data_IF_236485003251
#
_entry.id   IF_236485003251
#
_cell.length_a   1.000
_cell.length_b   1.000
_cell.length_c   1.000
_cell.angle_alpha   90.00
_cell.angle_beta   90.00
_cell.angle_gamma   90.00
#
_symmetry.space_group_name_H-M   'P 1'
#
loop_
_entity.id
_entity.type
_entity.pdbx_description
1 polymer ?
#
# COMPACT_ATOMS: atom_id res chain seq x y z
N UNK A 1 9.94 23.29 -1.90
CA UNK A 1 9.35 21.82 -1.74
C UNK A 1 9.63 21.02 -2.97
N UNK A 2 10.88 20.71 -3.05
CA UNK A 2 11.29 20.27 -3.99
C UNK A 2 11.87 18.65 -4.28
N UNK A 3 11.72 17.96 -5.29
CA UNK A 3 12.34 16.88 -5.34
C UNK A 3 12.52 15.69 -4.79
N UNK A 4 11.55 14.99 -4.57
CA UNK A 4 11.26 13.48 -3.93
C UNK A 4 10.63 12.29 -5.04
N UNK A 5 10.83 12.77 -6.30
CA UNK A 5 10.61 12.25 -7.60
C UNK A 5 11.47 10.99 -7.85
N UNK A 6 11.00 9.84 -8.26
CA UNK A 6 12.48 8.79 -8.04
C UNK A 6 12.66 9.02 -9.82
N UNK A 7 14.05 8.69 -10.08
CA UNK A 7 14.32 8.73 -11.86
C UNK A 7 13.48 8.14 -12.42
N UNK A 8 12.56 7.25 -12.37
CA UNK A 8 11.40 6.49 -12.86
C UNK A 8 10.07 7.80 -12.67
N UNK A 9 9.64 8.39 -11.97
CA UNK A 9 9.02 9.25 -11.89
C UNK A 9 9.03 10.58 -12.69
N UNK A 10 10.61 10.65 -12.77
CA UNK A 10 11.22 12.11 -13.76
C UNK A 10 11.40 11.75 -15.10
N UNK A 11 11.03 10.66 -15.24
CA UNK A 11 11.37 10.42 -16.52
C UNK A 11 10.00 10.14 -17.09
N UNK A 12 9.15 9.33 -16.57
CA UNK A 12 7.65 9.53 -16.81
C UNK A 12 7.08 10.68 -17.20
N UNK A 13 7.50 12.02 -16.42
CA UNK A 13 6.43 13.13 -16.15
C UNK A 13 7.06 14.15 -17.34
N UNK A 14 8.33 13.66 -18.28
CA UNK A 14 9.50 14.37 -18.79
C UNK A 14 8.35 13.64 -20.49
N UNK A 15 8.66 12.60 -20.23
CA UNK A 15 7.61 11.57 -21.51
C UNK A 15 6.71 11.51 -21.73
N UNK A 16 5.39 12.28 -20.31
CA UNK A 16 4.05 13.02 -20.55
C UNK A 16 4.17 14.03 -21.63
N UNK A 17 5.23 15.27 -21.01
CA UNK A 17 5.05 16.76 -21.10
C UNK A 17 5.76 16.74 -23.03
N UNK A 18 6.54 15.99 -23.55
CA UNK A 18 6.67 15.62 -24.74
C UNK A 18 5.32 15.02 -25.59
N UNK A 19 4.97 14.26 -25.14
CA UNK A 19 3.79 13.66 -25.75
C UNK A 19 2.45 14.68 -25.85
N UNK A 20 2.25 15.66 -25.10
CA UNK A 20 1.29 16.62 -25.13
C UNK A 20 1.86 17.88 -25.38
N UNK A 21 2.95 18.09 -25.85
CA UNK A 21 3.74 19.34 -26.56
C UNK A 21 2.84 20.11 -27.35
N UNK A 22 2.19 19.19 -28.73
CA UNK A 22 1.54 19.58 -29.71
C UNK A 22 0.19 19.16 -30.02
N UNK A 23 -0.47 18.90 -28.85
CA UNK A 23 -1.30 18.77 -28.45
C UNK A 23 -2.37 19.48 -27.59
N UNK A 24 -3.76 19.43 -28.09
CA UNK A 24 -4.60 20.40 -27.41
C UNK A 24 -5.39 19.52 -25.88
N UNK A 25 -5.58 20.76 -24.81
CA UNK A 25 -5.47 19.93 -23.23
C UNK A 25 -7.28 19.22 -23.59
N UNK A 26 -7.58 17.99 -23.78
CA UNK A 26 -8.81 17.39 -23.42
C UNK A 26 -9.81 17.96 -22.98
N UNK A 27 -11.12 18.30 -23.13
CA UNK A 27 -11.90 18.55 -22.93
C UNK A 27 -13.38 18.30 -22.39
N UNK A 28 -13.05 17.19 -21.99
CA UNK A 28 -14.14 16.04 -22.15
C UNK A 28 -13.39 14.61 -21.60
N UNK A 29 -13.94 14.18 -20.52
CA UNK A 29 -13.47 12.84 -19.68
C UNK A 29 -13.07 11.43 -20.65
N UNK A 30 -13.95 11.35 -21.63
CA UNK A 30 -13.48 10.14 -22.62
C UNK A 30 -12.24 10.89 -23.64
N UNK A 31 -12.07 11.80 -23.91
CA UNK A 31 -11.26 12.52 -24.73
C UNK A 31 -9.86 12.44 -24.33
N UNK A 32 -9.72 12.93 -22.62
CA UNK A 32 -8.67 12.02 -21.75
C UNK A 32 -8.00 10.65 -21.36
N UNK A 33 -9.20 10.04 -21.66
CA UNK A 33 -9.23 8.34 -21.61
C UNK A 33 -8.03 8.24 -22.56
N UNK A 34 -9.09 7.98 -23.78
CA UNK A 34 -7.96 8.04 -25.04
C UNK A 34 -6.75 8.30 -24.86
N UNK A 35 -6.20 9.55 -24.93
CA UNK A 35 -5.23 10.47 -24.78
C UNK A 35 -4.10 9.90 -24.05
N UNK A 36 -4.58 9.27 -22.72
CA UNK A 36 -4.00 8.45 -21.94
C UNK A 36 -3.53 7.26 -22.40
N UNK A 37 -4.37 6.54 -23.14
CA UNK A 37 -4.78 5.29 -23.83
C UNK A 37 -2.99 5.42 -25.08
N UNK A 38 -3.43 6.63 -25.59
CA UNK A 38 -2.38 7.11 -26.85
C UNK A 38 -0.67 7.31 -25.92
N UNK A 39 -0.67 7.81 -25.24
CA UNK A 39 0.29 8.16 -24.08
C UNK A 39 1.27 6.75 -24.06
N UNK A 40 0.30 5.62 -23.13
CA UNK A 40 0.94 4.37 -23.11
C UNK A 40 1.13 3.65 -24.12
N UNK A 41 0.76 3.53 -25.47
CA UNK A 41 1.10 3.09 -26.59
C UNK A 41 2.40 4.04 -27.36
N UNK A 42 2.14 5.17 -27.19
CA UNK A 42 3.75 6.31 -27.78
C UNK A 42 4.79 5.72 -26.93
N UNK A 43 4.74 5.92 -25.77
CA UNK A 43 5.52 5.39 -24.59
C UNK A 43 6.67 3.89 -24.47
N UNK A 44 5.43 3.45 -24.62
CA UNK A 44 5.88 1.85 -24.44
C UNK A 44 6.50 1.64 -26.06
N UNK A 45 5.90 1.64 -27.14
CA UNK A 45 6.43 1.37 -28.82
C UNK A 45 7.03 2.43 -28.88
N UNK A 46 7.52 3.36 -28.93
CA UNK A 46 8.44 4.83 -29.62
C UNK A 46 9.46 5.09 -28.60
N UNK A 47 9.02 5.79 -27.86
CA UNK A 47 9.94 6.45 -26.58
C UNK A 47 10.96 5.29 -26.71
N UNK A 48 10.44 4.34 -25.80
CA UNK A 48 11.73 3.53 -24.74
C UNK A 48 11.74 2.64 -26.28
N UNK A 49 11.76 2.64 -27.19
CA UNK A 49 12.97 1.83 -28.64
C UNK A 49 13.69 3.04 -29.23
N UNK A 50 13.51 4.20 -28.74
CA UNK A 50 14.35 5.49 -29.54
C UNK A 50 15.56 5.40 -27.90
N UNK A 51 15.26 4.86 -26.93
CA UNK A 51 16.47 5.03 -25.98
C UNK A 51 17.21 3.73 -26.15
N UNK A 52 16.64 2.80 -26.77
CA UNK A 52 17.68 1.49 -26.70
C UNK A 52 17.86 0.49 -27.90
N UNK A 53 17.72 1.47 -29.13
CA UNK A 53 18.38 1.90 -29.81
C UNK A 53 18.16 0.19 -30.53
N UNK A 54 16.68 -0.55 -30.65
CA UNK A 54 16.82 -1.85 -30.17
C UNK A 54 15.07 -1.77 -30.94
N UNK A 55 14.55 -2.54 -31.82
CA UNK A 55 13.07 -3.01 -32.10
C UNK A 55 12.69 -4.27 -30.74
N UNK A 56 11.22 -4.02 -30.95
CA UNK A 56 10.48 -4.87 -30.39
C UNK A 56 11.09 -6.15 -29.90
N UNK A 57 11.43 -6.93 -31.78
CA UNK A 57 11.47 -8.15 -32.05
C UNK A 57 13.00 -8.40 -31.61
N UNK A 58 14.04 -7.24 -31.63
CA UNK A 58 15.63 -7.56 -31.25
C UNK A 58 15.54 -7.34 -29.56
N UNK A 59 14.22 -6.74 -29.44
CA UNK A 59 14.82 -7.03 -27.50
C UNK A 59 13.59 -8.20 -26.80
N UNK A 60 12.88 -8.74 -27.96
CA UNK A 60 12.26 -10.03 -27.77
C UNK A 60 13.48 -11.49 -27.83
N UNK A 61 14.15 -10.66 -28.87
CA UNK A 61 15.33 -11.78 -29.10
C UNK A 61 16.52 -12.25 -28.12
N UNK A 62 16.65 -10.91 -27.72
CA UNK A 62 17.54 -10.72 -26.29
C UNK A 62 17.18 -11.85 -25.12
N UNK A 63 16.43 -11.01 -24.41
CA UNK A 63 15.79 -11.98 -23.19
C UNK A 63 15.38 -13.47 -23.14
N UNK A 64 14.52 -13.95 -24.69
CA UNK A 64 14.04 -14.72 -24.70
C UNK A 64 14.61 -15.97 -25.75
N UNK A 65 16.23 -16.09 -26.10
CA UNK A 65 16.94 -15.99 -27.17
C UNK A 65 16.09 -16.96 -27.92
N UNK A 66 15.02 -16.80 -28.68
CA UNK A 66 13.98 -17.35 -29.46
C UNK A 66 13.68 -16.04 -30.41
N UNK A 67 13.30 -16.06 -31.63
CA UNK A 67 13.09 -15.33 -32.98
C UNK A 67 11.70 -14.78 -32.45
N UNK A 68 11.56 -13.52 -32.59
CA UNK A 68 10.09 -13.59 -32.21
C UNK A 68 9.24 -13.98 -33.55
N UNK A 69 7.67 -14.72 -33.22
CA UNK A 69 6.99 -15.28 -34.55
C UNK A 69 7.48 -13.77 -35.75
N UNK A 70 7.60 -14.32 -36.58
CA UNK A 70 7.15 -13.32 -37.88
C UNK A 70 5.69 -12.37 -38.33
N UNK A 71 5.36 -13.43 -37.42
CA UNK A 71 3.51 -12.94 -37.91
C UNK A 71 3.17 -12.94 -36.95
N UNK A 72 3.31 -12.07 -35.97
CA UNK A 72 2.16 -11.15 -35.26
C UNK A 72 1.17 -11.13 -36.32
N UNK A 73 -0.18 -12.00 -36.18
CA UNK A 73 -1.36 -11.84 -36.73
C UNK A 73 -1.94 -10.01 -36.49
N UNK A 74 -1.34 -9.19 -37.62
CA UNK A 74 -2.13 -7.89 -37.04
C UNK A 74 -3.56 -7.75 -37.82
N UNK A 75 -4.16 -9.32 -37.29
CA UNK A 75 -5.40 -9.20 -37.25
C UNK A 75 -6.18 -9.29 -35.79
N UNK A 76 -5.91 -8.20 -35.06
CA UNK A 76 -6.14 -8.04 -33.83
C UNK A 76 -7.79 -7.64 -33.73
N UNK A 77 -8.27 -8.44 -34.00
CA UNK A 77 -9.70 -8.62 -33.48
C UNK A 77 -9.80 -9.72 -32.94
N UNK A 78 -8.99 -10.58 -32.60
CA UNK A 78 -9.32 -11.33 -31.20
C UNK A 78 -8.95 -10.33 -30.23
N UNK A 79 -10.55 -10.23 -29.62
CA UNK A 79 -10.07 -9.68 -27.92
C UNK A 79 -9.23 -9.88 -27.43
N UNK A 80 -8.52 -8.83 -26.57
CA UNK A 80 -7.51 -9.85 -25.59
C UNK A 80 -8.76 -10.70 -24.77
N UNK A 81 -8.41 -11.91 -24.52
CA UNK A 81 -9.05 -12.37 -23.46
C UNK A 81 -9.26 -12.07 -22.51
N UNK A 82 -10.49 -11.68 -22.43
CA UNK A 82 -11.35 -11.31 -21.51
C UNK A 82 -11.54 -12.18 -20.66
N UNK A 83 -10.54 -12.13 -19.02
CA UNK A 83 -11.09 -13.28 -18.19
C UNK A 83 -12.43 -12.61 -18.23
N UNK A 84 -13.38 -13.37 -18.65
CA UNK A 84 -14.82 -13.34 -18.05
C UNK A 84 -15.04 -13.60 -16.39
N UNK A 85 -14.63 -12.29 -15.54
CA UNK A 85 -14.51 -12.93 -14.19
C UNK A 85 -16.22 -12.62 -14.11
N UNK A 86 -16.97 -13.71 -14.07
CA UNK A 86 -17.94 -14.08 -13.38
C UNK A 86 -18.26 -13.84 -12.29
N UNK A 87 -18.09 -12.54 -12.08
CA UNK A 87 -18.98 -12.13 -10.56
C UNK A 87 -19.91 -13.09 -10.28
N UNK A 88 -19.49 -13.48 -8.54
CA UNK A 88 -20.12 -14.55 -8.27
C UNK A 88 -20.98 -14.14 -7.68
N UNK A 89 -22.73 -14.68 -8.49
CA UNK A 89 -23.95 -13.67 -8.03
C UNK A 89 -24.45 -14.25 -6.32
N UNK A 90 -24.03 -14.94 -5.89
CA UNK A 90 -23.80 -15.69 -4.93
C UNK A 90 -23.04 -14.49 -3.89
N UNK A 91 -22.53 -13.24 -4.09
CA UNK A 91 -21.85 -11.99 -3.38
C UNK A 91 -22.83 -11.55 -2.64
N UNK A 92 -23.15 -12.20 -1.80
CA UNK A 92 -24.55 -11.32 -0.61
C UNK A 92 -23.52 -10.24 -0.23
N UNK A 93 -23.79 -8.90 -0.26
CA UNK A 93 -23.40 -7.93 0.09
C UNK A 93 -23.79 -7.66 2.06
N UNK A 94 -25.08 -8.44 2.20
CA UNK A 94 -25.70 -8.50 3.72
C UNK A 94 -24.53 -9.23 4.55
N UNK A 95 -23.66 -10.13 4.25
CA UNK A 95 -22.70 -10.60 5.02
C UNK A 95 -21.86 -9.47 5.51
N UNK A 96 -21.77 -8.31 4.72
CA UNK A 96 -20.63 -7.13 5.38
C UNK A 96 -21.74 -6.17 6.52
N UNK A 97 -21.99 -6.73 7.68
CA UNK A 97 -23.20 -6.74 8.09
C UNK A 97 -22.30 -4.79 9.10
N UNK A 98 -23.43 -4.04 8.82
CA UNK A 98 -22.97 -2.45 10.03
C UNK A 98 -22.03 -2.67 11.16
N UNK A 99 -22.31 -3.67 11.76
CA UNK A 99 -21.63 -3.79 13.11
C UNK A 99 -20.55 -3.02 13.36
N UNK A 100 -19.30 -2.78 12.79
CA UNK A 100 -17.97 -2.75 12.74
C UNK A 100 -18.62 -0.76 12.75
N UNK A 101 -19.37 -0.48 12.08
CA UNK A 101 -20.07 1.06 11.56
C UNK A 101 -20.42 1.59 13.31
N UNK A 102 -21.20 1.11 14.27
CA UNK A 102 -21.39 1.07 15.46
C UNK A 102 -20.86 1.40 16.23
N UNK A 103 -19.88 0.72 16.36
CA UNK A 103 -18.38 0.46 17.12
C UNK A 103 -18.05 2.21 17.03
N UNK A 104 -17.34 2.31 15.97
CA UNK A 104 -16.52 2.96 15.57
C UNK A 104 -17.47 4.38 15.67
N UNK A 105 -18.82 4.82 15.43
CA UNK A 105 -19.72 5.86 16.18
C UNK A 105 -19.88 6.17 17.34
N UNK A 106 -19.52 5.24 17.92
CA UNK A 106 -19.82 5.33 19.83
C UNK A 106 -18.24 5.67 20.55
N UNK A 107 -17.07 5.44 19.53
CA UNK A 107 -15.69 6.12 19.98
C UNK A 107 -15.38 7.07 19.08
N UNK A 108 -15.98 8.13 18.03
CA UNK A 108 -16.12 9.55 17.62
C UNK A 108 -17.33 9.81 18.66
N UNK A 109 -18.23 9.56 19.26
CA UNK A 109 -18.82 9.85 20.14
C UNK A 109 -18.28 10.40 21.52
N UNK A 110 -17.43 9.68 22.04
CA UNK A 110 -16.31 9.55 22.95
C UNK A 110 -15.33 10.58 23.03
N UNK A 111 -15.09 10.93 21.66
CA UNK A 111 -13.74 11.79 21.38
C UNK A 111 -14.28 13.06 22.08
N UNK A 112 -15.90 13.53 20.88
CA UNK A 112 -15.92 14.37 20.79
C UNK A 112 -16.70 14.46 22.27
N UNK A 113 -17.19 14.49 23.25
CA UNK A 113 -17.68 14.39 24.61
C UNK A 113 -16.43 14.54 25.61
N UNK A 114 -15.37 14.68 25.53
CA UNK A 114 -14.04 14.94 26.39
C UNK A 114 -13.95 16.09 26.70
N UNK A 115 -13.61 15.98 28.53
CA UNK A 115 -13.56 17.44 29.05
C UNK A 115 -11.75 17.54 29.39
N UNK A 116 -11.46 18.98 28.97
CA UNK A 116 -10.21 19.30 29.52
C UNK A 116 -9.98 19.19 31.29
N UNK A 117 -8.64 18.53 31.42
CA UNK A 117 -8.32 18.59 32.57
C UNK A 117 -6.65 18.72 32.87
N UNK A 118 -6.28 19.06 33.72
CA UNK A 118 -5.21 19.93 34.21
C UNK A 118 -4.21 18.40 34.51
N UNK A 119 -2.96 18.35 34.18
CA UNK A 119 -2.29 17.07 34.19
C UNK A 119 -1.55 17.85 35.79
N UNK A 120 -1.57 16.69 36.68
CA UNK A 120 -0.86 16.86 38.12
C UNK A 120 0.06 17.12 38.35
N UNK A 121 1.17 16.87 37.51
CA UNK A 121 2.49 16.66 37.26
C UNK A 121 2.77 18.74 36.71
N UNK A 122 3.15 18.58 35.41
CA UNK A 122 3.07 19.95 34.58
C UNK A 122 2.37 20.80 34.25
N UNK A 123 0.78 20.91 35.09
CA UNK A 123 -0.53 21.20 34.70
C UNK A 123 -0.71 21.74 33.75
N UNK A 124 -0.26 21.27 32.81
CA UNK A 124 -0.55 21.31 30.56
C UNK A 124 -2.08 20.41 30.74
N UNK A 125 -3.15 21.29 29.83
CA UNK A 125 -4.07 20.92 29.60
C UNK A 125 -4.16 19.31 28.97
N UNK A 126 -4.77 18.62 28.88
CA UNK A 126 -5.05 17.14 28.66
C UNK A 126 -6.85 16.69 28.41
N UNK A 127 -6.98 16.20 27.79
CA UNK A 127 -8.68 15.98 27.38
C UNK A 127 -9.24 14.25 27.93
N UNK A 128 -10.09 14.47 28.70
CA UNK A 128 -10.38 12.93 29.34
C UNK A 128 -11.73 12.67 29.07
N UNK A 129 -12.22 11.97 28.45
CA UNK A 129 -13.79 11.50 28.14
C UNK A 129 -14.70 11.41 28.90
N UNK A 130 -15.65 11.56 29.25
CA UNK A 130 -16.63 12.55 30.60
C UNK A 130 -16.80 11.08 31.00
N UNK A 131 -16.92 9.88 31.04
CA UNK A 131 -16.94 9.07 31.81
C UNK A 131 -15.74 8.53 32.99
N UNK A 132 -14.75 9.04 32.17
CA UNK A 132 -13.74 8.80 33.21
C UNK A 132 -12.95 10.03 33.83
N UNK A 133 -13.47 11.14 33.41
CA UNK A 133 -13.24 11.95 34.52
C UNK A 133 -13.84 12.64 35.89
N UNK A 134 -14.19 11.70 36.80
CA UNK A 134 -14.47 11.57 37.68
C UNK A 134 -13.86 10.24 38.74
N UNK A 135 -13.30 9.45 37.79
CA UNK A 135 -13.10 7.83 37.71
C UNK A 135 -11.75 7.81 38.86
N UNK A 136 -10.91 8.68 38.76
CA UNK A 136 -9.21 8.69 38.92
C UNK A 136 -8.69 10.37 39.58
N UNK A 137 -8.40 9.85 40.78
CA UNK A 137 -7.82 11.04 41.35
C UNK A 137 -6.57 11.84 41.20
N UNK A 138 -5.74 11.34 39.75
CA UNK A 138 -4.76 11.58 39.13
C UNK A 138 -4.83 11.66 37.28
N UNK A 139 -4.47 13.05 36.74
CA UNK A 139 -4.42 12.96 35.46
C UNK A 139 -3.09 13.22 35.37
N UNK A 140 -2.55 12.27 34.27
CA UNK A 140 -1.06 12.78 33.97
C UNK A 140 -1.50 12.77 32.37
N UNK A 141 -0.29 13.58 31.30
CA UNK A 141 -0.02 13.28 30.33
C UNK A 141 1.09 13.06 29.80
N UNK A 142 0.89 12.23 28.81
CA UNK A 142 2.34 11.02 28.27
C UNK A 142 3.58 11.52 28.57
N UNK A 143 4.23 12.64 28.26
CA UNK A 143 5.39 13.43 29.06
C UNK A 143 5.62 13.28 30.03
N UNK A 144 4.76 13.30 30.82
CA UNK A 144 4.93 13.34 32.91
C UNK A 144 5.19 11.84 33.02
N UNK A 145 4.01 10.43 32.35
CA UNK A 145 3.89 9.80 32.19
C UNK A 145 5.48 8.52 31.92
N UNK A 146 6.03 9.32 30.96
CA UNK A 146 7.41 8.54 30.43
C UNK A 146 8.03 8.93 31.79
N UNK A 147 8.33 10.42 31.96
CA UNK A 147 9.13 10.92 32.95
C UNK A 147 9.63 10.37 34.61
N UNK A 148 8.26 9.37 34.65
CA UNK A 148 8.23 8.76 35.76
C UNK A 148 9.08 7.50 35.93
N UNK A 149 9.56 6.54 37.16
CA UNK A 149 10.71 5.77 37.29
C UNK A 149 9.71 4.42 37.09
N UNK A 150 10.44 3.42 36.51
CA UNK A 150 9.63 2.36 36.09
C UNK A 150 8.73 1.48 37.30
N UNK A 151 9.52 1.91 38.24
CA UNK A 151 8.95 1.31 39.87
C UNK A 151 7.26 2.02 40.03
N UNK A 152 7.43 3.46 39.74
CA UNK A 152 6.36 4.81 39.62
C UNK A 152 5.60 4.18 38.82
N UNK A 153 5.62 3.92 37.76
CA UNK A 153 5.29 3.35 36.82
C UNK A 153 3.80 2.28 36.80
N UNK A 154 4.86 0.91 37.26
CA UNK A 154 4.63 -0.17 37.91
C UNK A 154 3.10 -0.10 39.24
N UNK A 155 3.44 0.78 40.27
CA UNK A 155 2.79 0.82 41.39
C UNK A 155 1.64 2.17 40.94
N UNK A 156 1.38 2.92 39.98
CA UNK A 156 0.90 3.99 39.63
C UNK A 156 -0.35 3.21 38.34
N UNK A 157 -0.35 2.37 37.50
CA UNK A 157 -1.32 0.94 36.51
C UNK A 157 -1.78 0.09 37.47
N UNK A 158 -1.27 -0.18 38.49
CA UNK A 158 -2.09 -1.47 39.58
C UNK A 158 -2.90 -0.43 40.40
N UNK A 159 -2.95 0.52 40.36
CA UNK A 159 -4.07 1.24 41.26
C UNK A 159 -5.25 2.14 40.83
N UNK A 160 -5.75 1.97 39.87
CA UNK A 160 -6.70 2.55 39.09
C UNK A 160 -6.80 3.51 39.26
N UNK A 161 -6.02 4.53 39.76
CA UNK A 161 -5.97 6.21 40.85
C UNK A 161 -5.70 7.27 39.54
N UNK A 162 -4.92 6.62 38.26
CA UNK A 162 -4.53 7.53 37.69
C UNK A 162 -4.80 7.57 36.18
N UNK A 163 -5.19 8.64 35.46
CA UNK A 163 -5.42 8.18 34.06
C UNK A 163 -4.09 9.09 33.01
N UNK A 164 -4.23 8.49 32.59
CA UNK A 164 -3.05 8.83 31.66
C UNK A 164 -3.00 9.24 30.30
N UNK A 165 -2.99 10.16 29.57
CA UNK A 165 -3.56 10.72 28.28
C UNK A 165 -2.41 9.70 27.68
N UNK A 166 -2.72 9.00 26.91
CA UNK A 166 -1.95 8.87 25.29
C UNK A 166 -2.53 9.90 24.11
N UNK A 167 -1.88 9.99 23.62
CA UNK A 167 -1.88 11.22 22.90
C UNK A 167 -2.02 10.26 21.24
N UNK A 168 -3.15 10.43 20.58
CA UNK A 168 -3.24 8.86 19.14
C UNK A 168 -2.19 9.00 18.42
N UNK A 169 -1.73 10.52 17.99
CA UNK A 169 -0.63 10.84 17.19
C UNK A 169 1.06 10.27 17.87
N UNK A 170 0.91 10.17 19.18
CA UNK A 170 2.51 10.00 20.01
C UNK A 170 2.08 8.29 19.66
N UNK A 171 0.93 8.08 20.22
CA UNK A 171 1.22 6.84 19.87
C UNK A 171 1.20 5.89 18.58
N UNK A 172 0.58 6.41 17.57
CA UNK A 172 0.60 5.77 16.04
C UNK A 172 2.51 5.96 16.01
N UNK A 173 3.17 7.08 15.97
CA UNK A 173 4.43 7.16 15.89
C UNK A 173 5.24 6.48 16.65
N UNK A 174 5.16 6.26 17.88
CA UNK A 174 5.62 5.00 18.66
C UNK A 174 5.39 3.54 18.14
N UNK A 175 4.28 3.62 17.36
CA UNK A 175 4.28 2.07 16.94
C UNK A 175 5.32 2.12 15.13
N UNK A 176 5.00 3.04 14.47
CA UNK A 176 5.40 3.24 13.29
C UNK A 176 7.41 3.28 13.83
N UNK A 177 7.48 3.64 14.69
CA UNK A 177 8.72 3.91 15.29
C UNK A 177 9.68 2.35 15.40
N UNK A 178 8.55 1.95 16.55
CA UNK A 178 9.34 0.35 17.23
C UNK A 178 8.99 -0.61 15.52
N UNK A 179 7.85 -0.72 14.85
CA UNK A 179 7.77 -1.49 13.72
C UNK A 179 9.11 -1.23 13.30
N UNK A 180 9.52 0.06 12.39
CA UNK A 180 10.41 0.74 11.94
C UNK A 180 11.94 -0.13 12.54
N UNK A 181 12.07 -0.21 13.55
CA UNK A 181 13.28 -0.36 14.21
C UNK A 181 13.18 -2.06 14.16
N UNK A 182 12.41 -2.52 14.69
CA UNK A 182 12.23 -3.91 14.58
C UNK A 182 12.21 -4.69 12.65
N UNK A 183 11.79 -3.87 12.02
CA UNK A 183 11.93 -3.80 10.31
C UNK A 183 13.59 -3.80 10.03
N UNK A 184 14.15 -2.76 10.61
CA UNK A 184 15.72 -2.39 10.37
C UNK A 184 16.71 -3.69 11.30
N UNK A 185 16.05 -4.00 11.97
CA UNK A 185 17.04 -5.08 12.86
C UNK A 185 16.88 -6.47 12.77
N UNK A 186 15.46 -6.65 11.58
CA UNK A 186 15.58 -8.07 11.40
C UNK A 186 16.23 -8.21 10.05
N UNK A 187 16.40 -7.08 8.91
CA UNK A 187 16.82 -6.70 8.03
C UNK A 187 18.79 -7.05 8.27
N UNK A 188 18.68 -6.17 9.49
CA UNK A 188 20.40 -6.09 9.79
C UNK A 188 21.07 -7.44 9.96
N UNK A 189 20.12 -8.21 10.66
CA UNK A 189 20.44 -9.14 11.77
C UNK A 189 19.82 -10.23 11.21
N UNK A 190 18.53 -11.03 11.06
CA UNK A 190 17.75 -12.06 10.97
C UNK A 190 17.70 -12.36 9.85
N UNK A 191 17.79 -11.56 8.95
CA UNK A 191 17.77 -11.91 7.19
C UNK A 191 18.97 -12.31 6.68
N UNK A 192 20.07 -11.79 7.19
CA UNK A 192 21.29 -12.61 6.31
C UNK A 192 21.84 -13.85 6.58
N UNK A 193 21.20 -14.34 8.23
CA UNK A 193 21.35 -15.82 8.64
C UNK A 193 20.34 -16.67 8.01
N UNK A 194 18.44 -16.30 8.00
CA UNK A 194 17.60 -17.02 7.25
C UNK A 194 18.36 -17.21 5.64
N UNK A 195 19.10 -16.46 5.35
CA UNK A 195 19.38 -16.18 3.85
C UNK A 195 20.61 -17.61 3.39
N UNK A 196 21.65 -16.90 4.64
CA UNK A 196 22.63 -17.89 4.53
C UNK A 196 21.78 -20.05 5.00
N UNK A 197 21.07 -19.89 5.70
CA UNK A 197 20.43 -21.33 5.79
C UNK A 197 19.55 -21.31 4.74
N UNK A 198 19.09 -20.71 4.10
CA UNK A 198 17.79 -20.80 2.75
C UNK A 198 18.83 -21.27 1.89
N UNK A 199 20.20 -20.31 1.64
CA UNK A 199 21.46 -20.75 0.44
C UNK A 199 22.11 -22.16 0.36
N UNK A 200 22.36 -22.35 1.93
CA UNK A 200 22.53 -24.11 2.10
C UNK A 200 21.72 -25.32 1.61
N UNK A 201 20.48 -24.83 2.22
CA UNK A 201 19.21 -25.58 2.26
C UNK A 201 19.68 -25.67 -0.05
N UNK A 202 19.12 -24.76 -0.54
CA UNK A 202 19.12 -24.84 -2.04
C UNK A 202 20.29 -25.60 -2.53
N UNK A 203 21.11 -25.41 -1.79
CA UNK A 203 22.21 -26.07 -2.31
C UNK A 203 22.37 -27.42 -2.36
N UNK A 204 22.04 -28.03 -1.59
CA UNK A 204 21.83 -29.40 -1.32
C UNK A 204 20.87 -30.24 -1.89
N UNK A 205 19.89 -29.51 -2.86
CA UNK A 205 18.60 -29.77 -3.56
C UNK A 205 18.89 -30.24 -4.61
N UNK A 206 18.52 -31.49 -5.10
CA UNK A 206 18.23 -31.45 -6.98
C UNK A 206 18.03 -30.38 -8.00
N UNK A 207 18.55 -30.76 -8.89
CA UNK A 207 18.13 -29.15 -10.08
C UNK A 207 16.86 -29.79 -10.50
N UNK A 208 16.50 -30.49 -9.97
CA UNK A 208 14.47 -30.85 -10.43
C UNK A 208 13.80 -30.12 -9.24
N UNK A 209 14.46 -30.32 -8.17
CA UNK A 209 13.14 -29.55 -7.24
C UNK A 209 13.54 -28.15 -7.12
N UNK A 210 14.87 -28.20 -7.16
CA UNK A 210 15.33 -26.59 -7.30
C UNK A 210 14.37 -25.68 -8.31
N UNK A 211 14.17 -26.22 -9.62
CA UNK A 211 13.69 -25.94 -10.63
C UNK A 211 11.73 -26.01 -10.18
N UNK A 212 11.43 -27.00 -9.85
CA UNK A 212 9.98 -26.95 -9.14
C UNK A 212 9.66 -25.72 -8.00
N UNK A 213 10.76 -25.41 -7.43
CA UNK A 213 10.36 -24.68 -6.11
C UNK A 213 10.61 -22.88 -6.96
N UNK A 214 11.44 -22.67 -7.72
CA UNK A 214 11.56 -21.60 -8.65
C UNK A 214 9.97 -21.48 -9.44
N UNK A 215 9.98 -22.30 -9.77
CA UNK A 215 8.39 -22.41 -10.74
C UNK A 215 7.24 -21.91 -9.65
N UNK A 216 6.82 -23.09 -8.32
CA UNK A 216 6.02 -22.14 -7.95
C UNK A 216 5.99 -20.76 -6.95
N UNK A 217 7.15 -20.42 -6.47
CA UNK A 217 7.68 -19.42 -6.40
C UNK A 217 7.20 -18.40 -7.62
N UNK A 218 7.81 -18.45 -8.56
CA UNK A 218 7.09 -17.53 -9.71
C UNK A 218 5.56 -17.28 -10.08
N UNK A 219 5.18 -18.64 -9.89
CA UNK A 219 3.51 -18.81 -9.95
C UNK A 219 2.58 -17.95 -8.62
N UNK A 220 3.19 -18.08 -7.42
CA UNK A 220 2.46 -17.32 -6.36
C UNK A 220 2.64 -15.92 -6.23
N UNK A 221 4.00 -15.42 -6.59
CA UNK A 221 4.46 -13.90 -6.95
C UNK A 221 3.29 -13.45 -8.00
N UNK A 222 2.81 -14.55 -9.50
CA UNK A 222 1.89 -14.03 -10.48
C UNK A 222 0.76 -13.95 -9.77
N UNK A 223 0.20 -14.56 -9.32
CA UNK A 223 -1.21 -15.05 -8.51
C UNK A 223 -1.27 -14.09 -7.24
N UNK A 224 -0.34 -13.44 -6.29
CA UNK A 224 -0.89 -12.44 -5.26
C UNK A 224 -0.83 -11.03 -5.97
N UNK A 225 0.32 -10.72 -7.08
CA UNK A 225 0.47 -9.40 -7.96
C UNK A 225 -0.75 -9.82 -8.57
N UNK A 226 -1.95 -10.97 -8.84
CA UNK A 226 -3.34 -10.78 -9.45
C UNK A 226 -4.18 -10.02 -8.93
N UNK A 227 -4.29 -10.80 -7.62
CA UNK A 227 -5.14 -10.79 -6.68
C UNK A 227 -4.76 -9.39 -5.88
N UNK A 228 -3.45 -8.69 -5.67
CA UNK A 228 -3.56 -7.05 -5.33
C UNK A 228 -3.79 -5.55 -6.31
N UNK A 229 -3.63 -6.26 -7.84
CA UNK A 229 -4.46 -5.77 -8.60
C UNK A 229 -5.73 -5.09 -8.21
N UNK A 230 -5.65 -3.92 -7.68
CA UNK A 230 -6.87 -2.91 -6.86
C UNK A 230 -7.90 -3.09 -7.98
N UNK A 231 -8.99 -3.49 -8.51
CA UNK A 231 -10.15 -3.47 -8.91
C UNK A 231 -9.76 -2.42 -9.64
N UNK A 232 -9.70 -1.87 -10.33
CA UNK A 232 -9.82 -0.63 -11.20
C UNK A 232 -10.62 -1.41 -12.45
N UNK A 233 -11.46 -2.20 -12.48
CA UNK A 233 -12.66 -2.31 -13.76
C UNK A 233 -13.51 -1.04 -13.42
N UNK A 234 -13.27 0.11 -13.43
CA UNK A 234 -14.62 1.13 -13.44
C UNK A 234 -15.65 0.20 -13.71
N UNK A 235 -16.89 -0.23 -13.23
CA UNK A 235 -18.03 -0.67 -13.65
C UNK A 235 -18.66 0.83 -14.40
N UNK A 236 -18.65 1.10 -15.56
CA UNK A 236 -19.24 1.89 -16.21
C UNK A 236 -20.82 1.62 -16.23
N UNK A 237 -21.29 1.71 -15.07
CA UNK A 237 -23.00 1.18 -15.32
C UNK A 237 -23.16 2.34 -16.17
N UNK A 238 -23.82 1.94 -17.33
CA UNK A 238 -24.78 2.46 -18.23
C UNK A 238 -25.95 3.71 -17.55
N UNK A 239 -26.31 4.56 -16.91
CA UNK A 239 -27.06 5.22 -16.66
C UNK A 239 -27.07 5.78 -18.25
N UNK A 240 -28.00 5.59 -18.85
CA UNK A 240 -29.09 5.63 -19.69
C UNK A 240 -29.92 5.16 -19.36
N UNK A 241 -30.88 5.95 -18.00
CA UNK A 241 -32.27 5.80 -18.35
C UNK A 241 -32.90 7.00 -18.79
N UNK A 242 -33.68 7.18 -19.89
CA UNK A 242 -34.90 7.91 -20.38
C UNK A 242 -35.46 9.32 -19.93
#
# INVERSE_FOLDING_TARGET
>A
MNDTLTPTMKEFEMAWNEYFKDKPYPKTDDKEKKEQEGFYHWYNYVRKQSDTGKTPAEMYKEVYEKEPPKEFPINVQEPSRMMNFEWDEEYDESDFNDEDDEEFSKEIDNLLNSRPKKCSSCKNQILVPDEKVNNFKKYLCSDCYEKMNEVERKGTIQSNDCYVEINGEDFIKKEIDLANSFAEKAVEDIFPKLWQDKKEELKSMSKKELAEIMFFEGVFTAVANFIHLPNKIDVNEEHNET
#
